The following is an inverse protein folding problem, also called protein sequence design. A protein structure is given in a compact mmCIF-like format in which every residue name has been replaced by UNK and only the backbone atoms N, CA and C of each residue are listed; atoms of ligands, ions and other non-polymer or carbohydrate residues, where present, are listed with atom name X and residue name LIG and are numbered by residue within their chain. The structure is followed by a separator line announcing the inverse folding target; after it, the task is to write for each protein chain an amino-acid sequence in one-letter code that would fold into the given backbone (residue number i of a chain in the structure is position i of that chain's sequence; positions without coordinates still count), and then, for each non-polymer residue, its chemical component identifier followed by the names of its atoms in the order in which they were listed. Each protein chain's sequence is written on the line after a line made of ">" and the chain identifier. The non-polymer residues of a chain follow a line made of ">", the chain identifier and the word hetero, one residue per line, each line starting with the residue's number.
data_IF_256567222826
#
_entry.id   IF_256567222826
#
_cell.length_a   1.000
_cell.length_b   1.000
_cell.length_c   1.000
_cell.angle_alpha   90.00
_cell.angle_beta   90.00
_cell.angle_gamma   90.00
#
_symmetry.space_group_name_H-M   'P 1'
#
loop_
_entity.id
_entity.type
_entity.pdbx_description
1 polymer ?
#
# COMPACT_ATOMS: atom_id res chain seq x y z
N UNK A 1 7.26 -49.41 -34.19
CA UNK A 1 5.73 -49.30 -33.58
C UNK A 1 5.27 -47.91 -33.89
N UNK A 2 5.13 -48.20 -35.32
CA UNK A 2 4.65 -46.23 -36.44
C UNK A 2 3.27 -47.28 -37.23
N UNK A 3 2.15 -46.44 -37.08
CA UNK A 3 1.78 -45.17 -38.17
C UNK A 3 1.27 -44.53 -37.62
N UNK A 4 1.38 -43.21 -37.63
CA UNK A 4 0.57 -42.39 -39.24
C UNK A 4 -0.63 -42.98 -39.21
N UNK A 5 -1.45 -42.01 -39.37
CA UNK A 5 -2.95 -41.17 -40.60
C UNK A 5 -4.12 -41.20 -39.37
N UNK A 6 -4.40 -39.61 -40.04
CA UNK A 6 -4.80 -39.35 -41.39
C UNK A 6 -6.27 -39.20 -40.13
N UNK A 7 -7.03 -37.92 -40.65
CA UNK A 7 -7.75 -37.37 -41.42
C UNK A 7 -8.62 -36.06 -41.79
N UNK A 8 -8.49 -34.97 -42.10
CA UNK A 8 -9.70 -34.09 -42.77
C UNK A 8 -10.64 -34.69 -43.41
N UNK A 9 -11.97 -34.03 -43.94
CA UNK A 9 -12.15 -33.61 -44.79
C UNK A 9 -13.05 -31.91 -44.48
N UNK A 10 -12.68 -30.89 -45.13
CA UNK A 10 -12.88 -30.31 -46.08
C UNK A 10 -14.16 -30.34 -46.45
N UNK A 11 -14.76 -29.26 -46.66
CA UNK A 11 -15.25 -28.57 -47.49
C UNK A 11 -16.39 -27.58 -47.07
N UNK A 12 -16.79 -26.19 -47.55
CA UNK A 12 -16.24 -25.29 -48.82
C UNK A 12 -17.24 -25.29 -49.24
N UNK A 13 -17.30 -22.82 -48.96
CA UNK A 13 -18.28 -22.13 -49.86
C UNK A 13 -17.77 -20.66 -49.69
N UNK A 14 -17.03 -20.45 -50.09
CA UNK A 14 -17.18 -19.14 -50.54
C UNK A 14 -18.25 -18.43 -51.25
N UNK A 15 -18.63 -17.49 -50.41
CA UNK A 15 -19.16 -16.16 -51.98
C UNK A 15 -19.08 -14.63 -51.08
N UNK A 16 -17.96 -14.01 -51.70
CA UNK A 16 -18.45 -12.18 -51.05
C UNK A 16 -19.04 -11.53 -51.57
N UNK A 17 -19.89 -10.77 -50.74
CA UNK A 17 -20.49 -9.50 -50.81
C UNK A 17 -20.58 -8.74 -49.78
N UNK A 18 -20.55 -7.11 -49.66
CA UNK A 18 -20.01 -6.14 -50.81
C UNK A 18 -20.41 -5.01 -49.85
N UNK A 19 -18.94 -4.70 -49.94
CA UNK A 19 -18.97 -2.85 -49.68
C UNK A 19 -20.72 -2.36 -50.10
N UNK A 20 -21.41 -1.95 -48.94
CA UNK A 20 -21.80 -0.57 -48.77
C UNK A 20 -21.98 0.27 -48.05
N UNK A 21 -21.93 1.43 -49.16
CA UNK A 21 -21.34 2.96 -48.30
C UNK A 21 -22.81 3.33 -48.22
N UNK A 22 -23.36 3.41 -47.14
CA UNK A 22 -24.56 4.69 -46.65
C UNK A 22 -24.48 4.87 -45.81
N UNK A 23 -24.51 6.82 -46.06
CA UNK A 23 -24.91 7.76 -45.23
C UNK A 23 -25.88 7.70 -44.58
N UNK A 24 -26.56 7.30 -43.11
CA UNK A 24 -27.34 7.68 -42.03
C UNK A 24 -26.97 7.98 -40.73
N UNK A 25 -26.83 9.26 -40.95
CA UNK A 25 -26.42 10.05 -39.91
C UNK A 25 -27.41 9.74 -38.44
N UNK A 26 -27.05 8.98 -37.36
CA UNK A 26 -27.60 8.84 -36.50
C UNK A 26 -28.06 9.82 -35.42
N UNK A 27 -28.67 10.94 -35.46
CA UNK A 27 -28.62 11.95 -34.61
C UNK A 27 -28.54 11.81 -32.96
N UNK A 28 -27.29 12.18 -32.73
CA UNK A 28 -26.79 12.55 -31.10
C UNK A 28 -28.06 13.22 -30.49
N UNK A 29 -28.56 12.02 -29.68
CA UNK A 29 -29.62 12.71 -28.30
C UNK A 29 -28.32 13.81 -27.44
N UNK A 30 -28.57 14.73 -27.64
CA UNK A 30 -28.09 15.33 -26.87
C UNK A 30 -29.22 15.73 -25.68
N UNK A 31 -29.15 14.72 -25.06
CA UNK A 31 -30.17 14.20 -23.74
C UNK A 31 -29.17 14.80 -22.22
N UNK A 32 -29.36 15.75 -22.19
CA UNK A 32 -29.64 15.92 -20.49
C UNK A 32 -28.00 15.42 -19.73
N UNK A 33 -27.30 16.51 -19.31
CA UNK A 33 -26.79 16.11 -18.56
C UNK A 33 -27.27 15.69 -17.13
N UNK A 34 -27.69 14.58 -16.80
CA UNK A 34 -28.15 14.11 -15.81
C UNK A 34 -26.96 14.12 -15.12
N UNK A 35 -26.78 15.26 -13.87
CA UNK A 35 -25.64 15.26 -13.34
C UNK A 35 -26.36 13.82 -12.17
N UNK A 36 -25.83 13.11 -12.68
CA UNK A 36 -25.10 11.65 -11.73
C UNK A 36 -24.12 12.02 -10.82
N UNK A 37 -24.77 12.14 -9.88
CA UNK A 37 -23.90 12.44 -8.65
C UNK A 37 -23.23 11.44 -8.53
N UNK A 38 -21.81 11.73 -8.77
CA UNK A 38 -20.63 10.93 -8.75
C UNK A 38 -20.67 10.19 -7.20
N UNK A 39 -20.47 8.99 -6.95
CA UNK A 39 -20.68 8.32 -6.07
C UNK A 39 -18.97 8.90 -5.34
N UNK A 40 -19.29 9.63 -4.51
CA UNK A 40 -18.26 10.07 -3.32
C UNK A 40 -16.98 9.14 -2.81
N UNK A 41 -17.54 7.84 -3.36
CA UNK A 41 -16.11 7.18 -2.98
C UNK A 41 -15.02 7.09 -4.00
N UNK A 42 -15.26 7.08 -5.25
CA UNK A 42 -14.64 7.06 -6.83
C UNK A 42 -13.59 8.43 -6.17
N UNK A 43 -13.81 9.56 -5.97
CA UNK A 43 -12.63 10.55 -5.72
C UNK A 43 -11.52 10.42 -4.33
N UNK A 44 -12.30 9.80 -3.39
CA UNK A 44 -11.72 9.44 -1.98
C UNK A 44 -10.88 8.60 -2.34
N UNK A 45 -10.46 6.93 -2.83
CA UNK A 45 -9.86 6.11 -3.11
C UNK A 45 -8.98 7.28 -4.07
N UNK A 46 -9.19 7.84 -5.21
CA UNK A 46 -8.37 8.60 -5.89
C UNK A 46 -7.76 8.91 -5.62
N UNK A 47 -8.06 9.92 -4.41
CA UNK A 47 -7.02 11.03 -3.99
C UNK A 47 -6.32 9.97 -3.09
N UNK A 48 -6.49 8.73 -2.22
CA UNK A 48 -5.53 8.29 -1.22
C UNK A 48 -4.52 7.74 -2.30
N UNK A 49 -4.98 6.79 -3.31
CA UNK A 49 -3.88 6.40 -4.37
C UNK A 49 -2.98 7.71 -5.03
N UNK A 50 -3.19 9.31 -5.40
CA UNK A 50 -2.30 10.07 -5.50
C UNK A 50 -1.30 10.25 -4.36
N UNK A 51 -1.94 10.48 -3.50
CA UNK A 51 -0.93 10.43 -1.81
C UNK A 51 0.01 9.55 -1.99
N UNK A 52 -0.34 8.01 -2.22
CA UNK A 52 0.46 7.29 -2.06
C UNK A 52 1.47 7.25 -2.87
N UNK A 53 0.87 7.59 -4.16
CA UNK A 53 2.14 7.85 -5.46
C UNK A 53 3.09 9.19 -5.30
N UNK A 54 2.55 10.24 -4.65
CA UNK A 54 3.55 11.34 -4.37
C UNK A 54 4.66 10.93 -3.14
N UNK A 55 4.00 10.02 -2.28
CA UNK A 55 5.09 9.24 -1.37
C UNK A 55 6.20 8.37 -1.55
N UNK A 56 5.97 7.71 -2.73
CA UNK A 56 6.63 6.53 -3.37
C UNK A 56 7.68 7.03 -4.32
N UNK A 57 7.07 7.83 -4.58
CA UNK A 57 7.80 9.03 -5.64
C UNK A 57 9.24 10.30 -4.58
N UNK A 58 8.73 10.50 -3.76
CA UNK A 58 9.59 10.93 -2.95
C UNK A 58 10.74 10.46 -1.98
N UNK A 59 10.29 8.97 -1.48
CA UNK A 59 11.14 8.07 -1.08
C UNK A 59 12.00 7.89 -2.08
N UNK A 60 11.79 7.33 -3.37
CA UNK A 60 12.72 6.44 -4.23
C UNK A 60 13.50 7.43 -4.81
N UNK A 61 13.55 8.86 -5.01
CA UNK A 61 14.26 10.02 -5.16
C UNK A 61 15.39 10.19 -4.49
N UNK A 62 15.24 9.52 -2.98
CA UNK A 62 16.18 9.95 -2.57
C UNK A 62 17.44 8.34 -2.34
N UNK A 63 18.51 9.27 -2.14
CA UNK A 63 19.92 7.98 -2.80
C UNK A 63 19.99 7.47 -1.74
N UNK A 64 20.23 8.21 -0.40
CA UNK A 64 20.62 7.33 1.15
C UNK A 64 19.17 6.58 1.91
N UNK A 65 19.19 5.38 2.21
CA UNK A 65 18.17 4.67 3.01
C UNK A 65 17.75 5.53 4.13
N UNK A 66 18.53 6.05 5.05
CA UNK A 66 18.04 6.81 6.24
C UNK A 66 17.11 7.85 5.76
N UNK A 67 17.87 8.40 4.99
CA UNK A 67 17.01 9.89 5.14
C UNK A 67 15.82 9.39 4.05
N UNK A 68 15.48 8.73 3.55
CA UNK A 68 14.06 8.36 2.88
C UNK A 68 13.12 7.00 3.79
N UNK A 69 13.56 6.62 4.91
CA UNK A 69 13.24 5.79 6.33
C UNK A 69 12.70 7.37 7.20
N UNK A 70 13.24 8.73 6.79
CA UNK A 70 13.01 9.89 8.04
C UNK A 70 11.96 10.64 7.17
N UNK A 71 12.16 10.69 5.96
CA UNK A 71 10.99 11.14 4.98
C UNK A 71 10.13 10.63 4.82
N UNK A 72 9.71 9.37 4.96
CA UNK A 72 8.94 8.18 5.23
C UNK A 72 7.67 8.50 6.58
N UNK A 73 8.81 8.44 7.79
CA UNK A 73 7.84 8.79 8.89
C UNK A 73 7.86 10.50 9.25
N UNK A 74 8.17 11.17 8.57
CA UNK A 74 7.71 12.68 8.58
C UNK A 74 6.51 12.71 7.75
N UNK A 75 6.05 12.23 6.55
CA UNK A 75 4.81 12.15 5.66
C UNK A 75 3.93 11.63 6.22
N UNK A 76 4.34 10.57 6.72
CA UNK A 76 3.14 9.49 7.52
C UNK A 76 2.61 10.16 8.59
N UNK A 77 3.53 10.84 9.15
CA UNK A 77 3.39 11.70 10.52
C UNK A 77 2.26 12.79 10.04
N UNK A 78 2.70 14.03 8.90
CA UNK A 78 2.08 14.58 8.84
C UNK A 78 0.61 14.50 8.00
N UNK A 79 0.32 13.78 6.93
CA UNK A 79 -0.63 13.35 6.74
C UNK A 79 -1.79 12.83 7.56
N UNK A 80 -1.36 11.35 8.26
CA UNK A 80 -2.53 11.25 9.41
C UNK A 80 -2.13 12.63 10.78
N UNK A 81 -2.01 12.96 10.75
CA UNK A 81 -1.85 13.59 11.80
C UNK A 81 -1.63 13.35 13.33
N UNK A 82 -0.94 12.35 13.10
CA UNK A 82 -0.20 11.08 14.64
C UNK A 82 0.72 11.88 15.35
N UNK A 83 1.11 11.49 17.07
CA UNK A 83 2.37 12.33 17.63
C UNK A 83 3.64 12.05 17.00
N UNK A 84 3.79 10.86 16.89
CA UNK A 84 5.09 9.92 16.23
C UNK A 84 4.66 8.87 15.45
N UNK A 85 5.65 9.16 14.67
CA UNK A 85 5.76 7.44 13.66
C UNK A 85 7.34 7.06 13.06
N UNK A 86 7.58 5.75 14.03
CA UNK A 86 8.78 5.31 13.83
C UNK A 86 8.82 4.28 13.01
N UNK A 87 9.83 4.52 12.31
CA UNK A 87 10.37 3.40 11.06
C UNK A 87 11.45 2.30 11.85
N UNK A 88 11.32 1.16 11.85
CA UNK A 88 12.61 0.20 11.71
C UNK A 88 12.64 -0.72 10.40
N UNK A 89 14.46 -1.07 10.46
CA UNK A 89 14.48 -2.11 9.48
C UNK A 89 14.80 -3.49 10.20
N UNK A 90 13.88 -4.74 9.81
CA UNK A 90 14.19 -6.07 10.18
C UNK A 90 15.27 -6.49 9.44
N UNK A 91 16.32 -6.96 10.30
CA UNK A 91 17.47 -7.59 9.76
C UNK A 91 17.28 -9.26 9.76
N UNK A 92 16.88 -9.65 9.00
CA UNK A 92 16.71 -11.36 8.83
C UNK A 92 17.43 -11.95 8.99
N UNK A 93 18.53 -11.98 9.76
CA UNK A 93 19.72 -12.50 10.01
C UNK A 93 20.21 -12.70 11.87
N UNK A 94 18.89 -11.60 12.52
CA UNK A 94 19.28 -11.86 13.61
C UNK A 94 17.49 -11.74 14.22
N UNK A 95 16.62 -12.00 13.55
CA UNK A 95 15.65 -11.26 13.70
C UNK A 95 14.95 -10.26 14.89
N UNK A 96 15.94 -9.31 14.76
CA UNK A 96 15.55 -7.77 15.27
C UNK A 96 15.56 -7.00 14.58
N UNK A 97 14.50 -6.06 14.62
CA UNK A 97 14.49 -4.79 14.14
C UNK A 97 14.99 -3.49 14.77
N UNK A 98 15.60 -2.58 14.13
CA UNK A 98 16.42 -1.40 14.57
C UNK A 98 15.52 -0.26 14.14
N UNK A 99 15.40 0.46 14.99
CA UNK A 99 15.03 2.04 14.89
C UNK A 99 15.67 2.55 14.00
N UNK A 100 15.44 3.29 12.55
CA UNK A 100 16.67 4.22 12.06
C UNK A 100 15.84 5.43 11.83
N UNK A 101 14.79 5.51 11.80
CA UNK A 101 13.68 7.19 11.99
C UNK A 101 12.42 7.18 12.65
N UNK A 102 12.73 8.15 13.54
CA UNK A 102 11.93 9.02 14.39
C UNK A 102 11.13 10.01 13.85
N UNK A 103 9.75 10.15 13.60
CA UNK A 103 9.02 11.91 12.92
C UNK A 103 9.70 12.56 14.04
N UNK A 104 10.05 13.73 13.23
CA UNK A 104 10.94 15.11 13.77
C UNK A 104 11.46 15.24 14.55
N UNK A 105 12.53 13.83 14.50
CA UNK A 105 13.71 13.89 15.44
C UNK A 105 15.36 13.80 14.05
N UNK A 106 16.10 14.28 14.17
CA UNK A 106 17.18 14.54 13.38
C UNK A 106 17.77 13.51 13.58
N UNK A 107 18.62 13.22 15.02
CA UNK A 107 19.06 12.27 15.21
C UNK A 107 18.71 11.46 16.56
N UNK A 108 18.41 9.97 16.43
CA UNK A 108 18.04 9.34 17.31
C UNK A 108 19.42 9.01 18.20
N UNK A 109 18.68 8.84 19.37
CA UNK A 109 19.84 8.74 20.52
C UNK A 109 19.33 6.89 20.87
N UNK A 110 19.84 6.33 20.33
CA UNK A 110 19.47 5.02 20.88
C UNK A 110 19.41 4.43 22.36
N UNK A 111 19.68 4.84 23.11
CA UNK A 111 19.56 4.67 24.51
C UNK A 111 18.03 5.45 24.89
N UNK A 112 17.67 6.34 24.21
CA UNK A 112 16.42 7.21 24.83
C UNK A 112 15.46 6.28 24.81
N UNK A 113 14.33 6.49 25.76
CA UNK A 113 13.39 5.77 26.15
C UNK A 113 12.71 5.22 25.26
N UNK A 114 12.28 6.41 24.35
CA UNK A 114 11.07 6.37 23.46
C UNK A 114 11.79 5.62 21.84
N UNK A 115 13.02 5.30 21.81
CA UNK A 115 13.58 4.61 20.65
C UNK A 115 13.54 3.26 21.34
N UNK A 116 14.01 3.16 22.47
CA UNK A 116 13.99 1.30 23.40
C UNK A 116 12.88 1.05 23.29
N UNK A 117 11.79 1.47 24.06
CA UNK A 117 10.16 1.38 24.21
C UNK A 117 9.91 1.02 22.40
N UNK A 118 10.01 2.15 21.30
CA UNK A 118 9.56 1.70 19.76
C UNK A 118 10.20 0.35 19.54
N UNK A 119 11.51 -0.24 19.77
CA UNK A 119 11.96 -1.10 19.72
C UNK A 119 12.09 -2.50 19.86
N UNK A 120 11.48 -2.32 21.39
CA UNK A 120 10.74 -3.61 21.49
C UNK A 120 9.62 -3.52 21.32
N UNK A 121 8.27 -2.78 20.87
CA UNK A 121 7.31 -3.49 20.21
C UNK A 121 7.01 -3.38 19.09
N UNK A 122 8.32 -2.76 18.24
CA UNK A 122 8.68 -3.53 16.80
C UNK A 122 8.96 -4.74 16.65
N UNK A 123 9.92 -5.28 17.80
CA UNK A 123 10.75 -6.44 17.83
C UNK A 123 9.60 -7.93 18.19
N UNK A 124 8.81 -7.34 19.48
CA UNK A 124 7.17 -7.80 19.95
C UNK A 124 6.35 -7.86 18.54
N UNK A 125 5.81 -7.14 17.38
CA UNK A 125 5.20 -7.48 16.39
C UNK A 125 6.17 -8.68 15.69
N UNK A 126 7.29 -8.48 15.12
CA UNK A 126 8.31 -9.23 14.40
C UNK A 126 8.25 -10.67 14.80
N UNK A 127 8.26 -10.90 16.06
CA UNK A 127 8.82 -12.54 17.14
C UNK A 127 6.83 -12.68 16.93
N UNK A 128 6.18 -11.91 16.53
CA UNK A 128 4.81 -12.87 16.23
C UNK A 128 4.31 -12.52 14.95
N UNK A 129 4.95 -12.33 13.90
CA UNK A 129 4.83 -12.25 12.22
C UNK A 129 3.15 -11.67 12.36
N UNK A 130 2.98 -10.26 12.92
CA UNK A 130 1.57 -9.92 12.98
C UNK A 130 1.67 -8.38 13.70
N UNK A 131 0.96 -7.64 13.00
CA UNK A 131 1.05 -6.60 13.70
C UNK A 131 0.55 -5.77 15.25
N UNK A 132 0.54 -4.80 15.76
CA UNK A 132 0.34 -5.07 16.95
C UNK A 132 -0.80 -3.76 16.95
N UNK A 133 -2.00 -3.71 17.63
CA UNK A 133 -2.69 -2.64 18.37
C UNK A 133 -2.66 -2.53 19.86
N UNK A 134 -2.65 -1.07 20.37
CA UNK A 134 -2.87 -1.04 21.84
C UNK A 134 -3.60 0.32 21.78
N UNK A 135 -5.02 0.15 22.56
CA UNK A 135 -5.50 -1.33 23.13
C UNK A 135 -5.88 -2.41 22.33
N UNK A 136 -5.65 -3.46 22.59
CA UNK A 136 -6.38 -4.29 21.98
C UNK A 136 -7.71 -4.35 21.76
N UNK A 137 -8.10 -5.14 20.06
CA UNK A 137 -9.46 -4.90 19.68
C UNK A 137 -10.46 -5.91 20.15
N UNK A 138 -9.47 -7.27 20.72
CA UNK A 138 -10.07 -8.53 21.02
C UNK A 138 -9.08 -8.77 22.32
N UNK A 139 -9.84 -9.79 23.24
CA UNK A 139 -9.42 -10.47 24.41
C UNK A 139 -8.22 -11.37 24.09
N UNK A 140 -7.96 -12.06 22.92
CA UNK A 140 -6.93 -13.29 22.86
C UNK A 140 -5.91 -12.31 22.91
N UNK A 141 -5.60 -11.16 22.28
CA UNK A 141 -4.12 -10.41 21.61
C UNK A 141 -4.04 -9.37 22.99
N UNK A 142 -4.52 -9.42 24.16
CA UNK A 142 -4.18 -8.70 25.28
C UNK A 142 -2.97 -8.91 25.86
N UNK A 143 -2.62 -10.34 26.15
CA UNK A 143 -1.38 -11.10 26.83
C UNK A 143 -0.03 -10.56 25.44
N UNK A 144 -0.68 -10.55 24.36
CA UNK A 144 0.85 -10.49 23.69
C UNK A 144 1.16 -9.16 23.42
N UNK A 145 0.85 -8.10 23.77
CA UNK A 145 1.10 -6.83 23.41
C UNK A 145 2.11 -5.50 24.38
N UNK A 146 2.65 -6.36 25.40
CA UNK A 146 2.93 -5.92 26.26
C UNK A 146 3.81 -4.55 25.98
N UNK A 147 4.73 -5.06 25.10
CA UNK A 147 5.47 -3.68 24.60
C UNK A 147 4.38 -2.58 24.33
N UNK A 148 3.99 -2.78 23.18
CA UNK A 148 3.14 -1.56 22.70
C UNK A 148 2.26 -0.98 23.98
N UNK A 149 2.20 -1.40 24.82
CA UNK A 149 1.46 -1.04 25.81
C UNK A 149 2.02 -0.41 26.51
N UNK A 150 3.42 -0.76 27.01
CA UNK A 150 4.41 -0.29 27.47
C UNK A 150 4.83 1.30 26.81
N UNK A 151 5.05 1.15 25.40
CA UNK A 151 4.73 2.66 24.61
C UNK A 151 4.20 3.06 24.63
N UNK A 152 2.48 2.99 24.22
CA UNK A 152 1.21 3.74 24.49
C UNK A 152 1.16 4.40 26.27
N UNK A 153 1.71 4.11 26.94
CA UNK A 153 2.26 5.08 28.32
C UNK A 153 3.02 5.74 28.62
N UNK A 154 3.90 5.82 27.99
CA UNK A 154 5.26 6.58 27.42
C UNK A 154 4.61 8.18 26.96
N UNK A 155 4.01 7.66 25.65
CA UNK A 155 3.13 8.89 24.59
C UNK A 155 1.90 9.21 24.92
#
# INVERSE_FOLDING_TARGET
>A
MLPCDANSPIAGRSTPLAFDTDATRIPCPVGMETQAKRPAGDDQVLQRIAALLDLISRVSSISSPENACKTLANEVKLRYGVEYVVVGLCNRTNDRCEVVAISDIQQIDPNSELTLRATSAANECLARGSHGLWPPVDDDNRHALFAHRQLAQWI
#
